data_IF_305277902739
#
_entry.id   IF_305277902739
#
_cell.length_a   1.000
_cell.length_b   1.000
_cell.length_c   1.000
_cell.angle_alpha   90.00
_cell.angle_beta   90.00
_cell.angle_gamma   90.00
#
_symmetry.space_group_name_H-M   'P 1'
#
loop_
_entity.id
_entity.type
_entity.pdbx_description
1 polymer ?
#
# COMPACT_ATOMS: atom_id res chain seq x y z
N UNK A 1 -19.81 -15.10 -4.55
CA UNK A 1 -18.44 -14.10 -4.81
C UNK A 1 -17.88 -12.73 -5.00
N UNK A 2 -19.16 -11.85 -4.99
CA UNK A 2 -19.28 -10.89 -4.28
C UNK A 2 -18.76 -10.62 -3.00
N UNK A 3 -19.67 -11.13 -2.17
CA UNK A 3 -19.15 -11.00 -0.52
C UNK A 3 -17.87 -11.46 -0.27
N UNK A 4 -17.40 -12.59 -1.05
CA UNK A 4 -15.72 -13.28 -0.71
C UNK A 4 -14.98 -11.92 -1.39
N UNK A 5 -14.88 -11.53 -2.58
CA UNK A 5 -14.43 -10.36 -3.15
C UNK A 5 -14.52 -9.29 -2.46
N UNK A 6 -15.66 -8.53 -1.68
CA UNK A 6 -15.13 -7.80 -1.02
C UNK A 6 -14.27 -7.86 0.35
N UNK A 7 -15.17 -9.22 0.73
CA UNK A 7 -14.25 -9.94 2.36
C UNK A 7 -12.50 -9.53 1.99
N UNK A 8 -12.24 -10.03 0.98
CA UNK A 8 -10.98 -10.10 0.58
C UNK A 8 -10.20 -9.08 0.41
N UNK A 9 -11.27 -8.12 -0.22
CA UNK A 9 -10.22 -6.42 0.03
C UNK A 9 -10.07 -5.79 0.69
N UNK A 10 -11.24 -6.24 1.24
CA UNK A 10 -11.04 -5.17 2.76
C UNK A 10 -10.19 -5.69 3.74
N UNK A 11 -9.66 -7.22 3.71
CA UNK A 11 -8.68 -7.44 4.85
C UNK A 11 -7.22 -7.19 3.77
N UNK A 12 -7.17 -7.58 2.46
CA UNK A 12 -5.85 -7.43 2.11
C UNK A 12 -5.49 -5.79 2.30
N UNK A 13 -6.82 -4.74 1.82
CA UNK A 13 -6.43 -3.28 1.74
C UNK A 13 -6.23 -3.19 3.39
N UNK A 14 -6.57 -3.75 4.48
CA UNK A 14 -6.16 -3.42 5.85
C UNK A 14 -5.01 -3.40 6.32
N UNK A 15 -4.44 -5.13 5.62
CA UNK A 15 -3.50 -5.21 5.73
C UNK A 15 -2.19 -4.23 5.68
N UNK A 16 -2.54 -3.87 4.27
CA UNK A 16 -1.63 -3.07 3.41
C UNK A 16 -1.33 -1.42 4.14
N UNK A 17 -2.68 -1.35 4.76
CA UNK A 17 -2.58 0.50 5.34
C UNK A 17 -1.99 0.16 6.53
N UNK A 18 -2.14 -1.15 7.18
CA UNK A 18 -1.51 -1.18 8.46
C UNK A 18 0.18 -1.13 8.62
N UNK A 19 0.73 -2.07 7.28
CA UNK A 19 1.96 -2.24 6.78
C UNK A 19 2.59 -0.54 6.52
N UNK A 20 1.77 0.25 5.84
CA UNK A 20 2.37 1.47 5.54
C UNK A 20 2.34 2.30 6.55
N UNK A 21 1.45 2.40 7.57
CA UNK A 21 1.50 3.14 8.79
C UNK A 21 2.33 2.84 9.35
N UNK A 22 3.15 1.55 9.54
CA UNK A 22 4.22 1.27 10.01
C UNK A 22 5.55 1.86 9.68
N UNK A 23 5.44 1.77 8.58
CA UNK A 23 6.66 2.55 7.62
C UNK A 23 6.84 3.73 7.74
N UNK A 24 5.21 4.45 7.76
CA UNK A 24 5.31 6.08 8.03
C UNK A 24 6.21 6.52 8.98
N UNK A 25 5.56 5.76 10.36
CA UNK A 25 5.65 5.90 11.45
C UNK A 25 7.34 5.50 11.95
N UNK A 26 7.44 5.17 11.01
CA UNK A 26 9.19 5.23 11.06
C UNK A 26 10.29 6.46 10.26
N UNK A 27 9.27 6.89 9.22
CA UNK A 27 9.58 7.62 8.10
C UNK A 27 9.34 9.28 9.47
N UNK A 28 8.89 9.50 10.01
CA UNK A 28 8.35 10.82 11.12
C UNK A 28 9.24 10.06 12.15
N UNK A 29 9.63 9.76 12.87
CA UNK A 29 11.05 9.24 13.74
C UNK A 29 10.16 8.63 14.64
N UNK A 30 8.79 8.29 14.89
CA UNK A 30 7.44 7.50 16.00
C UNK A 30 8.48 6.66 16.39
N UNK A 31 9.24 6.04 15.81
CA UNK A 31 9.67 4.52 15.92
C UNK A 31 11.26 4.67 15.57
N UNK A 32 12.42 4.74 16.26
CA UNK A 32 13.49 4.29 16.08
C UNK A 32 14.65 3.54 14.88
N UNK A 33 13.73 2.13 14.97
CA UNK A 33 14.20 1.00 14.16
C UNK A 33 12.78 0.48 13.60
N UNK A 34 13.07 -0.70 12.12
CA UNK A 34 12.37 -0.81 11.65
C UNK A 34 12.20 -2.41 11.28
N UNK A 35 11.72 -3.53 11.88
CA UNK A 35 11.98 -4.67 12.01
C UNK A 35 11.86 -4.75 10.02
N UNK A 36 12.32 -5.31 9.62
CA UNK A 36 12.64 -6.29 8.16
C UNK A 36 12.88 -7.42 8.27
N UNK A 37 11.87 -8.19 7.93
CA UNK A 37 12.51 -9.56 7.92
C UNK A 37 13.05 -10.08 6.77
N UNK A 38 13.78 -10.85 6.59
CA UNK A 38 14.18 -11.45 5.11
C UNK A 38 15.20 -10.31 4.84
N UNK A 39 14.87 -9.25 4.78
CA UNK A 39 15.62 -8.07 4.03
C UNK A 39 16.75 -7.05 4.74
N UNK A 40 16.88 -7.79 6.07
CA UNK A 40 18.02 -6.84 7.30
C UNK A 40 17.98 -5.20 7.08
N UNK A 41 18.42 -4.23 6.94
CA UNK A 41 18.50 -2.84 6.78
C UNK A 41 17.32 -2.67 5.52
N UNK A 42 17.41 -3.25 4.36
CA UNK A 42 16.39 -2.80 3.33
C UNK A 42 15.22 -2.02 3.73
N UNK A 43 14.61 -2.16 4.24
CA UNK A 43 12.91 -1.49 4.72
C UNK A 43 13.49 0.00 4.73
N UNK A 44 14.91 0.07 6.12
CA UNK A 44 15.10 1.73 6.55
C UNK A 44 15.91 2.32 5.32
N UNK A 45 16.54 2.17 4.50
CA UNK A 45 17.08 2.87 3.58
C UNK A 45 16.40 3.00 2.26
N UNK A 46 15.33 2.34 2.37
CA UNK A 46 14.18 2.68 1.39
C UNK A 46 13.28 3.64 1.75
N UNK A 47 13.08 3.68 3.18
CA UNK A 47 11.98 4.38 4.00
C UNK A 47 13.22 5.85 3.84
N UNK A 48 13.96 5.76 4.55
CA UNK A 48 15.02 6.81 4.10
C UNK A 48 15.58 7.55 3.03
N UNK A 49 15.01 7.03 1.57
CA UNK A 49 15.73 7.30 0.97
C UNK A 49 14.53 8.56 0.24
N UNK A 50 15.30 9.47 -1.04
CA UNK A 50 14.58 11.00 -0.91
C UNK A 50 12.92 10.44 -1.52
N UNK A 51 13.19 9.47 -2.48
CA UNK A 51 11.89 8.79 -3.59
C UNK A 51 10.73 8.53 -2.68
N UNK A 52 10.88 8.27 -1.28
CA UNK A 52 9.98 7.81 -0.63
C UNK A 52 9.70 9.15 0.39
N UNK A 53 9.26 10.13 -0.09
CA UNK A 53 8.97 11.52 0.48
C UNK A 53 8.98 12.50 -0.74
N UNK A 54 7.93 12.20 -1.81
CA UNK A 54 7.38 12.87 -2.87
C UNK A 54 6.60 14.04 -1.43
N UNK A 55 6.72 15.51 -2.46
CA UNK A 55 6.42 16.89 -1.94
C UNK A 55 6.33 16.99 -0.55
N UNK A 56 7.67 16.13 -0.12
CA UNK A 56 8.40 16.39 1.51
C UNK A 56 7.02 15.58 2.40
N UNK A 57 6.30 14.66 2.08
CA UNK A 57 5.60 13.58 2.57
C UNK A 57 5.98 12.25 2.82
N UNK A 58 5.81 11.31 3.92
CA UNK A 58 6.38 10.34 3.53
C UNK A 58 5.50 9.93 2.92
N UNK A 59 6.01 8.55 1.97
CA UNK A 59 4.67 8.02 1.00
C UNK A 59 4.18 6.83 1.83
N UNK A 60 4.42 6.24 3.10
CA UNK A 60 3.82 5.47 4.26
C UNK A 60 2.60 6.13 4.36
N UNK A 61 2.46 7.30 4.73
CA UNK A 61 1.09 7.78 5.40
C UNK A 61 0.35 7.97 3.86
N UNK A 62 1.22 8.20 2.82
CA UNK A 62 0.29 8.35 1.39
C UNK A 62 -0.56 7.12 0.92
N UNK A 63 0.64 6.20 1.15
CA UNK A 63 -0.06 4.70 0.79
C UNK A 63 -1.09 4.22 1.62
N UNK A 64 -0.92 4.35 2.98
CA UNK A 64 -2.02 3.86 4.19
C UNK A 64 -3.15 4.67 3.91
N UNK A 65 -3.25 6.31 3.22
CA UNK A 65 -4.41 7.08 3.33
C UNK A 65 -4.80 6.14 2.47
N UNK A 66 -4.63 5.88 1.23
CA UNK A 66 -4.75 5.18 0.30
C UNK A 66 -5.62 3.92 0.06
N UNK A 67 -4.61 3.02 1.40
CA UNK A 67 -5.08 1.89 1.45
C UNK A 67 -6.32 1.90 2.48
N UNK A 68 -6.42 2.82 3.11
CA UNK A 68 -7.24 2.74 4.42
C UNK A 68 -9.25 3.58 3.30
N UNK A 69 -8.49 4.29 2.43
CA UNK A 69 -9.42 4.75 1.33
C UNK A 69 -10.15 3.54 0.69
N UNK A 70 -9.61 2.68 0.33
CA UNK A 70 -9.59 1.21 -0.23
C UNK A 70 -11.22 0.52 0.72
N UNK A 71 -10.33 0.33 2.15
CA UNK A 71 -11.26 -0.09 2.92
C UNK A 71 -12.78 0.67 3.20
N UNK A 72 -12.68 2.00 3.54
CA UNK A 72 -13.47 2.77 3.98
C UNK A 72 -14.97 2.39 2.12
N UNK A 73 -14.25 2.44 0.88
CA UNK A 73 -15.31 2.39 0.32
C UNK A 73 -15.72 0.80 0.07
N UNK A 74 -14.92 0.04 0.56
CA UNK A 74 -15.33 -1.41 0.53
C UNK A 74 -16.41 -1.70 1.41
N UNK A 75 -16.24 -1.19 2.41
CA UNK A 75 -17.23 -1.48 3.46
C UNK A 75 -18.68 -0.18 3.70
N UNK A 76 -18.28 0.27 3.39
CA UNK A 76 -19.46 1.75 2.89
C UNK A 76 -20.55 1.85 1.96
N UNK A 77 -19.74 1.39 0.77
CA UNK A 77 -20.00 1.68 -0.71
C UNK A 77 -19.88 0.96 -2.00
N UNK A 78 -19.90 -0.25 -1.54
CA UNK A 78 -19.71 -1.09 -3.19
C UNK A 78 -21.22 -1.76 -3.80
N UNK A 79 -22.34 -0.75 -3.60
CA UNK A 79 -23.58 -0.80 -4.25
C UNK A 79 -23.66 0.62 -5.13
N UNK A 80 -22.94 1.35 -4.27
CA UNK A 80 -22.98 3.10 -5.28
C UNK A 80 -21.55 2.93 -6.58
N UNK A 81 -22.49 3.22 -7.61
CA UNK A 81 -21.71 3.34 -8.88
C UNK A 81 -20.37 4.14 -8.65
N UNK A 82 -20.62 5.56 -8.38
CA UNK A 82 -19.37 5.65 -8.21
C UNK A 82 -17.74 5.33 -7.27
N UNK A 83 -18.54 4.76 -6.26
CA UNK A 83 -17.44 3.95 -5.27
C UNK A 83 -17.23 2.91 -5.62
N UNK A 84 -17.93 2.05 -6.47
CA UNK A 84 -17.29 0.80 -7.48
C UNK A 84 -16.47 1.42 -8.47
N UNK A 85 -16.30 2.67 -9.06
CA UNK A 85 -15.30 3.12 -10.15
C UNK A 85 -13.98 4.03 -8.88
N UNK A 86 -14.56 4.47 -8.09
CA UNK A 86 -13.73 4.71 -6.87
C UNK A 86 -12.91 3.88 -6.62
N UNK A 87 -13.19 2.70 -6.00
CA UNK A 87 -12.44 1.42 -5.93
C UNK A 87 -11.59 1.12 -6.28
N UNK A 88 -12.00 1.29 -7.86
CA UNK A 88 -11.14 0.32 -9.06
C UNK A 88 -10.05 1.72 -9.71
N UNK A 89 -10.17 2.11 -9.55
CA UNK A 89 -9.22 3.53 -9.42
C UNK A 89 -8.23 3.62 -8.75
N UNK A 90 -8.68 3.71 -7.23
CA UNK A 90 -7.79 3.35 -6.34
C UNK A 90 -6.71 1.81 -6.12
N UNK A 91 -7.25 0.70 -7.22
CA UNK A 91 -6.73 -0.23 -7.21
C UNK A 91 -5.73 0.03 -8.22
N UNK A 92 -6.03 0.38 -9.17
CA UNK A 92 -5.38 0.75 -10.36
C UNK A 92 -3.86 1.35 -10.01
N UNK A 93 -4.01 2.56 -9.37
CA UNK A 93 -3.25 3.58 -8.90
C UNK A 93 -2.67 2.70 -7.82
N UNK A 94 -2.93 1.80 -6.70
CA UNK A 94 -2.01 1.08 -5.90
C UNK A 94 -1.12 0.16 -6.87
N UNK A 95 -1.48 -0.51 -7.91
CA UNK A 95 -0.40 -1.28 -8.44
C UNK A 95 0.49 -0.36 -9.38
N UNK A 96 0.43 0.85 -10.11
CA UNK A 96 0.98 1.19 -10.70
C UNK A 96 2.24 2.12 -10.02
N UNK A 97 1.51 2.53 -8.70
CA UNK A 97 2.71 3.29 -7.53
C UNK A 97 3.43 1.69 -6.74
N UNK A 98 3.12 1.10 -6.61
CA UNK A 98 3.96 0.00 -6.48
C UNK A 98 5.04 -0.59 -7.39
N UNK A 99 4.74 -0.71 -8.65
CA UNK A 99 5.22 -0.49 -9.48
C UNK A 99 6.67 0.43 -9.91
N UNK A 100 6.08 0.97 -9.76
CA UNK A 100 7.16 2.84 -9.86
C UNK A 100 8.06 2.45 -8.17
N UNK A 101 7.34 2.23 -7.52
CA UNK A 101 8.33 1.74 -6.18
C UNK A 101 9.21 0.84 -6.29
N UNK A 102 8.82 -0.11 -6.84
CA UNK A 102 9.57 -1.62 -7.21
C UNK A 102 10.71 -0.94 -7.69
N UNK A 103 11.06 -0.15 -9.37
CA UNK A 103 11.46 0.23 -9.77
C UNK A 103 12.45 1.00 -9.28
N UNK A 104 12.28 2.14 -8.48
CA UNK A 104 13.16 2.63 -7.67
C UNK A 104 13.89 1.99 -6.54
N UNK A 105 13.29 1.02 -5.75
CA UNK A 105 13.88 0.36 -5.50
C UNK A 105 14.76 -0.50 -5.70
N UNK A 106 15.05 -0.57 -7.04
CA UNK A 106 15.71 -1.38 -7.88
C UNK A 106 17.06 -0.55 -8.39
N UNK A 107 16.86 0.66 -8.29
CA UNK A 107 17.37 1.81 -9.46
C UNK A 107 18.34 2.25 -7.75
N UNK A 108 17.77 2.11 -6.57
CA UNK A 108 18.80 2.09 -5.25
C UNK A 108 19.55 1.25 -4.72
N UNK A 109 19.01 -0.07 -5.02
CA UNK A 109 19.91 -1.32 -4.47
C UNK A 109 19.69 -1.82 -3.46
N UNK A 110 18.21 -1.26 -2.87
CA UNK A 110 17.60 -2.02 -1.52
C UNK A 110 16.30 -2.33 -1.61
N UNK A 111 15.90 -3.25 -1.12
CA UNK A 111 14.35 -3.42 -1.09
C UNK A 111 13.65 -3.92 0.79
N UNK A 112 12.79 -2.90 0.59
CA UNK A 112 12.21 -2.67 1.31
C UNK A 112 10.42 -3.97 1.89
N UNK A 113 10.70 -5.28 2.89
CA UNK A 113 10.12 -5.82 2.99
C UNK A 113 8.04 -5.54 2.54
N UNK A 114 8.02 -4.46 3.43
CA UNK A 114 6.49 -4.04 3.15
C UNK A 114 6.21 -3.34 2.39
N UNK A 115 7.53 -3.12 1.63
CA UNK A 115 6.79 -2.39 -0.07
C UNK A 115 6.54 -3.43 -0.48
N UNK A 116 7.41 -4.55 -0.87
CA UNK A 116 7.05 -5.55 -1.30
C UNK A 116 6.31 -6.53 -0.68
N UNK A 117 6.26 -6.09 -0.08
CA UNK A 117 4.95 -7.16 1.03
C UNK A 117 3.54 -6.59 -0.42
N UNK A 118 2.95 -4.84 -0.09
CA UNK A 118 1.77 -3.85 -0.92
C UNK A 118 2.01 -4.79 -2.22
N UNK A 119 3.45 -4.91 -2.69
CA UNK A 119 3.42 -4.93 -4.28
C UNK A 119 2.70 -5.92 -4.65
N UNK A 120 3.22 -7.11 -3.65
CA UNK A 120 2.70 -8.13 -4.02
C UNK A 120 1.15 -8.49 -4.01
N UNK A 121 0.64 -7.69 -2.76
CA UNK A 121 -1.13 -7.63 -2.60
C UNK A 121 -2.09 -6.99 -3.87
N UNK A 122 -1.01 -6.15 -3.77
CA UNK A 122 -1.87 -5.15 -4.76
C UNK A 122 -2.63 -5.51 -6.33
N UNK A 123 -1.80 -6.58 -7.17
CA UNK A 123 -2.62 -7.02 -8.38
C UNK A 123 -4.25 -8.00 -7.51
N UNK A 124 -3.59 -8.40 -6.43
CA UNK A 124 -4.75 -9.45 -5.97
C UNK A 124 -5.77 -8.67 -5.78
N UNK A 125 -5.64 -7.21 -4.93
CA UNK A 125 -6.37 -6.54 -4.78
C UNK A 125 -7.64 -5.79 -5.91
N UNK A 126 -6.51 -5.58 -6.64
CA UNK A 126 -6.64 -5.05 -8.13
C UNK A 126 -8.26 -6.24 -8.64
N UNK A 127 -7.49 -7.46 -8.56
CA UNK A 127 -8.39 -8.56 -9.13
C UNK A 127 -9.96 -8.29 -8.34
N UNK A 128 -10.02 -8.45 -7.35
CA UNK A 128 -10.62 -8.47 -6.25
C UNK A 128 -11.38 -7.38 -6.31
N UNK A 129 -10.98 -5.90 -6.90
CA UNK A 129 -12.03 -4.39 -6.92
C UNK A 129 -12.47 -5.17 -8.07
N UNK A 130 -12.18 -5.43 -9.19
CA UNK A 130 -13.14 -5.82 -10.77
C UNK A 130 -14.35 -7.01 -9.84
N UNK A 131 -14.37 -7.67 -9.32
CA UNK A 131 -14.94 -8.39 -8.78
C UNK A 131 -16.19 -7.94 -7.90
N UNK A 132 -15.99 -6.53 -7.52
CA UNK A 132 -16.95 -5.73 -6.69
C UNK A 132 -17.67 -4.97 -7.71
#
# INVERSE_FOLDING_TARGET
MFLSARSALIALSAVSALAMLYVGAYQIRAIEQMSCPLLKHGCEAVADAPFARPFGIPDGFIAAAMYGLLVLLAVLGPHLIWARYAIRTLAILAVVANALGVFDMARLGAFCFYCLLTTALSPVMLWMALLV
#
